data_IF_805076696386
#
_entry.id   IF_805076696386
#
_cell.length_a   1.000
_cell.length_b   1.000
_cell.length_c   1.000
_cell.angle_alpha   90.00
_cell.angle_beta   90.00
_cell.angle_gamma   90.00
#
_symmetry.space_group_name_H-M   'P 1'
#
loop_
_entity.id
_entity.type
_entity.pdbx_description
1 polymer ?
#
# COMPACT_ATOMS: atom_id res chain seq x y z
N UNK A 1 -33.57 -31.42 7.55
CA UNK A 1 -32.00 -31.52 7.16
C UNK A 1 -31.88 -31.77 6.08
N UNK A 2 -31.52 -31.20 5.02
CA UNK A 2 -31.20 -31.38 3.65
C UNK A 2 -29.65 -31.29 3.11
N UNK A 3 -29.02 -32.41 3.20
CA UNK A 3 -27.62 -32.41 2.82
C UNK A 3 -27.56 -32.22 1.54
N UNK A 4 -26.89 -30.74 1.72
CA UNK A 4 -26.23 -29.86 0.01
C UNK A 4 -24.74 -31.29 -0.44
N UNK A 5 -25.24 -31.77 -1.53
CA UNK A 5 -24.22 -32.35 -2.00
C UNK A 5 -22.94 -31.36 -2.41
N UNK A 6 -21.75 -32.19 -1.46
CA UNK A 6 -20.16 -30.85 -1.84
C UNK A 6 -20.30 -31.50 -3.28
N UNK A 7 -19.95 -30.05 -4.03
CA UNK A 7 -19.27 -29.89 -5.26
C UNK A 7 -18.00 -30.84 -4.98
N UNK A 8 -18.14 -32.07 -5.79
CA UNK A 8 -17.18 -32.91 -5.93
C UNK A 8 -16.26 -32.93 -6.94
N UNK A 9 -16.44 -31.54 -8.01
CA UNK A 9 -15.01 -31.08 -8.74
C UNK A 9 -14.50 -30.01 -7.91
N UNK A 10 -14.03 -30.30 -7.02
CA UNK A 10 -12.76 -29.75 -6.42
C UNK A 10 -11.40 -30.28 -5.98
N UNK A 11 -11.55 -31.87 -5.56
CA UNK A 11 -10.80 -32.78 -5.52
C UNK A 11 -9.41 -32.90 -6.22
N UNK A 12 -10.08 -32.50 -7.90
CA UNK A 12 -8.90 -33.22 -8.48
C UNK A 12 -8.09 -31.63 -8.87
N UNK A 13 -8.41 -30.63 -8.29
CA UNK A 13 -7.99 -29.13 -8.07
C UNK A 13 -6.66 -29.37 -6.97
N UNK A 14 -6.69 -29.64 -5.57
CA UNK A 14 -6.05 -29.34 -4.83
C UNK A 14 -5.92 -30.58 -4.17
N UNK A 15 -4.96 -31.43 -4.23
CA UNK A 15 -4.22 -32.93 -3.87
C UNK A 15 -4.19 -32.46 -2.32
N UNK A 16 -4.99 -33.47 -1.17
CA UNK A 16 -5.40 -33.03 -0.01
C UNK A 16 -4.10 -32.83 0.85
N UNK A 17 -2.87 -33.21 0.56
CA UNK A 17 -1.41 -32.77 1.23
C UNK A 17 -1.14 -31.39 1.38
N UNK A 18 -2.25 -30.44 0.44
CA UNK A 18 -2.03 -29.31 0.41
C UNK A 18 -2.85 -28.38 1.73
N UNK A 19 -3.58 -29.26 2.20
CA UNK A 19 -5.01 -28.71 3.32
C UNK A 19 -4.09 -28.49 4.36
N UNK A 20 -2.22 -28.56 5.34
CA UNK A 20 -2.76 -28.67 6.28
C UNK A 20 -1.92 -27.26 6.53
N UNK A 21 -1.63 -26.50 5.33
CA UNK A 21 -1.09 -24.92 5.18
C UNK A 21 0.79 -24.61 5.48
N UNK A 22 0.52 -23.76 5.51
CA UNK A 22 2.77 -23.73 5.63
C UNK A 22 2.52 -23.39 7.43
N UNK A 23 3.90 -24.02 7.79
CA UNK A 23 3.76 -24.14 8.91
C UNK A 23 4.15 -22.58 9.53
N UNK A 24 3.93 -22.08 10.88
CA UNK A 24 4.07 -21.05 11.25
C UNK A 24 5.28 -20.48 11.10
N UNK A 25 6.31 -20.76 10.91
CA UNK A 25 7.78 -20.49 10.88
C UNK A 25 7.96 -19.99 9.55
N UNK A 26 7.07 -20.53 8.52
CA UNK A 26 7.49 -20.12 7.19
C UNK A 26 6.45 -18.90 6.98
N UNK A 27 5.51 -18.48 7.38
CA UNK A 27 5.25 -17.51 7.63
C UNK A 27 5.47 -16.05 8.10
N UNK A 28 6.25 -16.66 9.24
CA UNK A 28 6.87 -15.51 9.80
C UNK A 28 8.14 -14.80 9.11
N UNK A 29 9.08 -15.99 8.03
CA UNK A 29 9.91 -15.71 7.62
C UNK A 29 9.37 -14.55 6.25
N UNK A 30 8.66 -15.22 5.89
CA UNK A 30 7.81 -14.63 4.49
C UNK A 30 7.49 -13.02 4.75
N UNK A 31 7.10 -13.23 6.15
CA UNK A 31 6.44 -11.38 6.55
C UNK A 31 7.83 -11.11 7.12
N UNK A 32 8.74 -11.45 7.07
CA UNK A 32 10.37 -10.59 7.85
C UNK A 32 10.96 -10.16 6.50
N UNK A 33 11.17 -11.33 5.58
CA UNK A 33 12.13 -10.88 4.43
C UNK A 33 10.91 -9.56 3.42
N UNK A 34 9.41 -9.74 3.78
CA UNK A 34 8.89 -8.84 3.20
C UNK A 34 8.98 -7.60 3.65
N UNK A 35 9.47 -7.21 5.12
CA UNK A 35 9.18 -6.03 5.89
C UNK A 35 10.50 -5.61 5.51
N UNK A 36 11.59 -6.71 5.39
CA UNK A 36 13.32 -5.73 5.51
C UNK A 36 13.03 -5.66 4.24
N UNK A 37 12.48 -6.21 3.11
CA UNK A 37 12.51 -5.59 1.23
C UNK A 37 11.70 -4.06 1.49
N UNK A 38 11.02 -3.69 2.43
CA UNK A 38 9.88 -2.69 2.54
C UNK A 38 10.86 -1.39 3.14
N UNK A 39 11.58 -1.64 3.84
CA UNK A 39 12.44 -0.87 4.37
C UNK A 39 13.85 -0.65 3.62
N UNK A 40 14.38 -1.13 2.73
CA UNK A 40 15.70 -1.23 1.90
C UNK A 40 15.45 -0.08 1.17
N UNK A 41 14.62 0.96 1.02
CA UNK A 41 15.18 2.14 0.76
C UNK A 41 15.03 3.34 1.74
N UNK A 42 15.21 2.78 3.07
CA UNK A 42 15.46 3.70 4.15
C UNK A 42 14.53 5.17 4.34
N UNK A 43 14.15 6.07 3.80
CA UNK A 43 13.83 7.19 3.40
C UNK A 43 12.42 6.95 4.02
N UNK A 44 11.70 7.67 4.95
CA UNK A 44 11.00 8.05 5.32
C UNK A 44 10.26 9.10 4.53
N UNK A 45 8.72 8.83 3.80
CA UNK A 45 8.28 10.06 3.02
C UNK A 45 7.41 10.83 3.79
N UNK A 46 7.62 11.64 4.65
CA UNK A 46 7.33 12.67 5.58
C UNK A 46 7.05 12.06 6.73
N UNK A 47 6.75 13.34 7.53
CA UNK A 47 6.15 12.97 8.88
C UNK A 47 4.68 12.55 8.69
N UNK A 48 3.88 11.67 9.30
CA UNK A 48 2.50 11.39 9.10
C UNK A 48 2.09 12.33 10.01
N UNK A 49 1.13 12.86 9.84
CA UNK A 49 0.35 13.98 11.17
C UNK A 49 -0.12 12.48 12.14
N UNK A 50 0.72 12.70 13.02
CA UNK A 50 0.97 11.85 14.15
C UNK A 50 0.05 12.71 15.07
N UNK A 51 -1.72 12.12 14.89
CA UNK A 51 -2.35 12.96 15.61
C UNK A 51 -3.54 11.23 15.81
N UNK A 52 -4.06 10.80 16.96
CA UNK A 52 -5.60 9.96 17.07
C UNK A 52 -4.68 8.31 17.05
N UNK A 53 -5.23 7.63 16.22
CA UNK A 53 -4.73 6.39 16.48
C UNK A 53 -3.09 5.96 16.00
N UNK A 54 -2.79 7.07 15.33
CA UNK A 54 -1.10 7.05 15.18
C UNK A 54 -0.45 6.56 16.78
N UNK A 55 -0.68 7.51 17.02
CA UNK A 55 0.03 7.94 18.75
C UNK A 55 -0.29 6.75 19.26
N UNK A 56 -1.14 5.94 19.57
CA UNK A 56 -1.28 4.59 19.90
C UNK A 56 -1.13 3.15 19.73
N UNK A 57 -0.88 3.43 18.04
CA UNK A 57 -0.02 2.51 17.41
C UNK A 57 1.66 1.99 17.19
N UNK A 58 2.19 3.45 17.69
CA UNK A 58 3.64 4.09 17.42
C UNK A 58 3.86 4.21 18.82
N UNK A 59 3.05 4.63 19.76
CA UNK A 59 3.56 4.69 21.42
C UNK A 59 4.23 4.15 21.94
N UNK A 60 4.29 3.15 22.13
CA UNK A 60 4.70 1.78 22.39
C UNK A 60 6.35 1.80 22.29
N UNK A 61 6.50 2.03 20.55
CA UNK A 61 7.64 1.83 19.98
C UNK A 61 8.24 3.21 19.81
N UNK A 62 7.63 4.12 19.81
CA UNK A 62 8.56 5.50 20.18
C UNK A 62 9.00 6.14 21.58
N UNK A 63 8.45 5.18 22.93
CA UNK A 63 8.66 5.20 23.95
C UNK A 63 9.57 4.21 24.15
N UNK A 64 9.99 3.27 23.38
CA UNK A 64 11.15 2.28 23.33
C UNK A 64 12.10 2.96 22.85
N UNK A 65 12.05 3.41 21.16
CA UNK A 65 13.08 4.54 20.63
C UNK A 65 13.57 5.36 21.41
N UNK A 66 12.99 6.07 22.29
CA UNK A 66 13.07 7.23 22.91
C UNK A 66 14.00 7.25 23.91
N UNK A 67 13.94 5.60 24.39
CA UNK A 67 14.54 5.79 25.27
C UNK A 67 16.75 5.54 25.07
N UNK A 68 16.97 6.20 23.71
CA UNK A 68 17.92 5.42 23.39
C UNK A 68 18.03 6.84 22.06
N UNK A 69 17.38 7.12 21.48
CA UNK A 69 17.44 8.61 20.90
C UNK A 69 15.99 9.60 21.10
N UNK A 70 16.69 10.68 20.62
CA UNK A 70 15.67 12.22 20.81
C UNK A 70 14.64 12.12 19.80
N UNK A 71 13.69 12.20 20.37
CA UNK A 71 12.17 11.92 19.53
C UNK A 71 11.85 13.39 18.61
N UNK A 72 13.53 13.25 17.84
CA UNK A 72 12.71 14.75 16.80
C UNK A 72 11.58 14.14 15.30
N UNK A 73 11.20 15.04 14.62
CA UNK A 73 10.29 14.67 13.67
C UNK A 73 11.21 13.77 12.84
N UNK A 74 12.57 13.50 12.65
CA UNK A 74 12.94 12.29 11.86
C UNK A 74 13.06 11.43 12.52
N UNK A 75 13.19 11.01 13.81
CA UNK A 75 12.75 9.93 14.59
C UNK A 75 11.52 9.47 14.55
N UNK A 76 10.32 9.99 14.48
CA UNK A 76 8.94 9.90 14.26
C UNK A 76 8.53 9.06 12.98
N UNK A 77 9.78 9.65 11.65
CA UNK A 77 9.46 9.28 10.71
C UNK A 77 9.86 8.10 10.22
N UNK A 78 11.40 7.63 11.12
CA UNK A 78 11.43 6.55 10.75
C UNK A 78 10.76 5.19 11.48
N UNK A 79 10.41 5.87 12.72
CA UNK A 79 9.38 4.93 13.75
C UNK A 79 8.28 4.65 13.00
N UNK A 80 7.39 5.43 12.04
CA UNK A 80 6.45 5.48 11.21
C UNK A 80 6.91 4.43 10.03
N UNK A 81 7.72 4.42 9.42
CA UNK A 81 8.03 3.58 8.90
C UNK A 81 8.54 2.17 8.81
N UNK A 82 9.11 1.96 10.12
CA UNK A 82 9.40 0.81 10.02
C UNK A 82 8.55 0.30 10.99
N UNK A 83 7.57 0.57 11.91
CA UNK A 83 6.62 0.69 11.82
C UNK A 83 5.07 -0.55 10.76
N UNK A 84 5.01 1.06 9.60
CA UNK A 84 4.07 0.32 8.59
C UNK A 84 4.50 -0.63 7.57
N UNK A 85 6.25 -0.74 7.37
CA UNK A 85 6.69 -1.70 7.10
C UNK A 85 6.39 -2.96 7.73
N UNK A 86 6.60 -3.23 8.99
CA UNK A 86 6.15 -4.07 10.14
C UNK A 86 5.04 -4.94 9.87
N UNK A 87 4.04 -3.68 9.82
CA UNK A 87 2.50 -4.49 9.42
C UNK A 87 1.96 -4.98 8.16
N UNK A 88 2.73 -4.19 7.08
CA UNK A 88 2.67 -4.48 5.87
C UNK A 88 3.12 -6.35 5.53
N UNK A 89 4.39 -6.36 6.53
CA UNK A 89 5.13 -7.58 6.67
C UNK A 89 4.22 -8.49 7.32
N UNK A 90 3.65 -8.26 8.16
CA UNK A 90 2.50 -8.93 8.92
C UNK A 90 1.04 -9.33 8.04
N UNK A 91 0.99 -8.43 6.87
CA UNK A 91 -0.18 -8.85 6.34
C UNK A 91 0.54 -9.47 4.73
N UNK A 92 1.65 -9.43 4.63
CA UNK A 92 2.02 -10.50 3.39
C UNK A 92 2.06 -11.85 4.33
N UNK A 93 2.21 -12.02 6.05
CA UNK A 93 2.34 -13.55 5.68
C UNK A 93 0.93 -13.91 6.83
N UNK A 94 0.19 -13.48 6.50
CA UNK A 94 -1.11 -13.60 6.46
C UNK A 94 -1.81 -14.43 5.67
N UNK A 95 -1.10 -13.58 4.30
CA UNK A 95 -1.93 -13.90 2.74
C UNK A 95 -0.97 -14.94 2.79
N UNK A 96 0.02 -15.07 2.91
CA UNK A 96 1.04 -16.30 2.65
C UNK A 96 0.14 -17.38 3.26
N UNK A 97 -0.48 -17.37 4.91
CA UNK A 97 -1.10 -18.38 5.24
C UNK A 97 -2.34 -19.11 4.88
N UNK A 98 -3.03 -17.93 4.52
CA UNK A 98 -3.99 -18.44 3.77
C UNK A 98 -3.83 -18.95 2.51
N UNK A 99 -3.37 -18.18 1.56
CA UNK A 99 -2.62 -18.92 0.64
C UNK A 99 -2.36 -20.42 0.20
N UNK A 100 -1.31 -20.60 1.17
CA UNK A 100 -1.13 -21.54 1.54
C UNK A 100 -2.03 -22.93 1.93
N UNK A 101 -3.18 -22.37 2.63
CA UNK A 101 -4.01 -23.64 2.63
C UNK A 101 -4.73 -23.91 1.80
N UNK A 102 -4.41 -23.29 0.63
CA UNK A 102 -5.46 -23.78 -0.48
C UNK A 102 -4.24 -24.02 -1.58
N UNK A 103 -3.30 -23.55 -1.51
CA UNK A 103 -2.27 -23.88 -2.75
C UNK A 103 -0.93 -24.44 -2.09
N UNK A 104 0.21 -24.22 -3.14
CA UNK A 104 1.23 -24.75 -2.79
C UNK A 104 2.18 -23.50 -2.28
N UNK A 105 3.34 -24.03 -1.63
CA UNK A 105 3.85 -22.40 -0.88
C UNK A 105 4.59 -22.23 -1.40
N UNK A 106 4.83 -21.99 -2.63
CA UNK A 106 5.55 -21.66 -4.18
C UNK A 106 4.50 -20.35 -4.39
N UNK A 107 3.68 -20.77 -4.58
CA UNK A 107 2.39 -20.19 -5.36
C UNK A 107 2.06 -19.15 -3.65
N UNK A 108 1.56 -19.42 -2.78
CA UNK A 108 1.64 -18.38 -1.27
C UNK A 108 2.44 -17.55 -1.52
N UNK A 109 3.45 -17.63 -1.52
CA UNK A 109 4.87 -16.86 -1.67
C UNK A 109 5.06 -15.94 -2.73
N UNK A 110 4.76 -15.97 -3.75
CA UNK A 110 4.44 -15.26 -4.99
C UNK A 110 3.26 -14.04 -4.75
N UNK A 111 1.92 -14.99 -4.10
CA UNK A 111 0.98 -13.85 -3.78
C UNK A 111 1.27 -13.18 -2.71
N UNK A 112 1.87 -13.49 -1.15
CA UNK A 112 2.84 -12.48 -0.29
C UNK A 112 3.43 -11.40 -0.76
N UNK A 113 4.57 -11.78 -1.84
CA UNK A 113 5.49 -10.77 -1.94
C UNK A 113 4.91 -10.20 -3.11
N UNK A 114 3.92 -10.19 -3.81
CA UNK A 114 3.16 -9.97 -4.65
C UNK A 114 2.65 -8.53 -4.04
N UNK A 115 1.65 -9.11 -3.16
CA UNK A 115 0.62 -8.22 -1.86
C UNK A 115 1.95 -6.76 -1.46
N UNK A 116 2.89 -7.13 -0.86
CA UNK A 116 3.79 -6.24 -0.46
C UNK A 116 4.23 -5.54 -1.56
N UNK A 117 4.87 -5.71 -2.13
CA UNK A 117 6.00 -5.33 -3.25
C UNK A 117 5.09 -4.75 -5.07
N UNK A 118 3.98 -5.52 -4.94
CA UNK A 118 3.55 -5.43 -6.42
C UNK A 118 2.69 -4.65 -6.24
N UNK A 119 1.98 -3.90 -4.73
CA UNK A 119 0.69 -3.40 -4.60
C UNK A 119 1.35 -2.06 -3.92
N UNK A 120 0.08 -0.88 -4.24
CA UNK A 120 0.25 0.21 -3.30
C UNK A 120 0.59 -0.07 -1.60
N UNK A 121 0.41 -1.15 -1.28
CA UNK A 121 1.30 -1.46 0.37
C UNK A 121 2.54 -1.27 0.29
N UNK A 122 2.98 -1.38 -0.78
CA UNK A 122 4.89 -0.73 -0.65
C UNK A 122 4.37 0.96 -0.28
N UNK A 123 4.08 1.26 -1.33
CA UNK A 123 3.76 2.48 -1.12
C UNK A 123 3.41 3.49 0.43
N UNK A 124 2.53 2.58 0.67
CA UNK A 124 1.56 2.54 2.70
C UNK A 124 3.06 2.74 3.25
N UNK A 125 3.85 1.73 2.73
CA UNK A 125 4.59 1.32 3.89
C UNK A 125 5.52 2.52 4.18
N UNK A 126 5.91 3.60 2.91
CA UNK A 126 7.13 4.45 3.39
C UNK A 126 6.70 5.50 4.39
N UNK A 127 5.30 6.20 5.40
CA UNK A 127 5.37 6.42 5.94
C UNK A 127 4.29 5.76 6.90
N UNK A 128 4.12 6.53 7.91
CA UNK A 128 3.15 5.76 9.01
C UNK A 128 2.21 6.04 8.36
N UNK A 129 0.99 5.52 7.88
CA UNK A 129 -0.28 5.49 7.13
C UNK A 129 -1.47 4.59 8.16
N UNK A 130 -2.49 4.90 7.89
CA UNK A 130 -3.58 3.57 8.64
C UNK A 130 -3.71 2.50 7.35
N UNK A 131 -3.33 2.09 6.01
CA UNK A 131 -3.76 1.52 5.02
C UNK A 131 -2.81 -0.07 5.49
N UNK A 132 -1.51 -0.04 5.92
CA UNK A 132 -0.94 -1.26 5.97
C UNK A 132 -1.17 -1.95 7.15
N UNK A 133 -1.53 -1.15 8.31
CA UNK A 133 -2.10 -1.94 9.87
C UNK A 133 -4.07 -2.53 9.21
N UNK A 134 -4.03 -1.71 8.47
CA UNK A 134 -6.17 -1.97 8.13
C UNK A 134 -5.36 -3.37 6.93
N UNK A 135 -4.75 -3.24 6.08
CA UNK A 135 -4.45 -4.44 5.21
C UNK A 135 -3.78 -5.64 5.89
N UNK A 136 -3.37 -5.51 6.60
CA UNK A 136 -2.81 -6.92 7.76
C UNK A 136 -4.17 -7.49 8.55
N UNK A 137 -4.88 -6.37 9.09
CA UNK A 137 -5.98 -6.89 9.73
C UNK A 137 -7.08 -7.64 9.09
N UNK A 138 -7.52 -6.79 7.25
CA UNK A 138 -7.80 -7.66 6.05
C UNK A 138 -6.93 -8.70 5.96
N UNK A 139 -5.99 -9.00 6.13
CA UNK A 139 -5.20 -10.58 5.33
C UNK A 139 -5.60 -11.39 6.60
N UNK A 140 -6.17 -10.79 7.79
CA UNK A 140 -6.06 -12.30 8.94
C UNK A 140 -7.37 -12.16 8.92
N UNK A 141 -8.32 -11.53 8.63
CA UNK A 141 -9.81 -11.69 8.11
C UNK A 141 -9.93 -12.86 7.07
N UNK A 142 -9.52 -12.79 6.26
CA UNK A 142 -9.21 -13.36 4.66
C UNK A 142 -8.49 -15.31 5.77
N UNK A 143 -7.48 -15.02 6.22
CA UNK A 143 -6.89 -16.02 7.21
C UNK A 143 -7.83 -17.09 7.78
N UNK A 144 -8.80 -16.52 8.36
CA UNK A 144 -10.29 -16.56 9.35
C UNK A 144 -11.12 -17.11 8.62
N UNK A 145 -11.37 -16.80 7.43
CA UNK A 145 -12.58 -17.43 6.33
C UNK A 145 -11.79 -18.61 5.76
N UNK A 146 -10.54 -18.53 5.18
CA UNK A 146 -10.15 -19.53 4.62
C UNK A 146 -9.85 -20.70 5.69
N UNK A 147 -9.59 -20.86 6.57
CA UNK A 147 -10.16 -22.01 8.16
C UNK A 147 -11.27 -21.86 8.25
N UNK A 148 -12.26 -21.19 8.23
CA UNK A 148 -13.18 -21.59 8.68
C UNK A 148 -14.27 -22.32 7.90
N UNK A 149 -13.29 -22.37 6.42
CA UNK A 149 -14.12 -23.89 5.46
C UNK A 149 -13.64 -25.50 6.08
N UNK A 150 -12.73 -25.44 6.58
CA UNK A 150 -12.41 -26.56 7.39
C UNK A 150 -12.92 -26.60 9.23
N UNK A 151 -13.06 -25.61 9.52
CA UNK A 151 -13.21 -25.54 11.11
C UNK A 151 -14.09 -23.92 11.27
N UNK A 152 -15.95 -23.99 11.26
CA UNK A 152 -16.38 -23.17 11.40
C UNK A 152 -16.05 -22.24 12.91
N UNK A 153 -15.59 -22.83 13.65
CA UNK A 153 -14.98 -21.62 14.55
C UNK A 153 -14.72 -20.58 14.39
N UNK A 154 -14.07 -20.34 13.51
CA UNK A 154 -12.84 -19.10 12.61
C UNK A 154 -13.79 -18.47 12.27
N UNK A 155 -14.81 -18.33 11.80
CA UNK A 155 -15.92 -17.74 10.92
C UNK A 155 -16.03 -16.66 12.33
N UNK A 156 -16.67 -16.80 13.28
CA UNK A 156 -16.80 -16.21 14.62
C UNK A 156 -15.79 -15.13 15.06
N UNK A 157 -14.83 -15.77 14.77
CA UNK A 157 -13.06 -15.34 15.09
C UNK A 157 -13.28 -13.87 14.19
N UNK A 158 -13.22 -14.71 12.73
CA UNK A 158 -13.11 -13.65 12.23
C UNK A 158 -13.59 -11.59 12.53
N UNK A 159 -14.58 -11.98 13.60
CA UNK A 159 -15.05 -10.59 14.30
C UNK A 159 -13.89 -9.37 14.80
N UNK A 160 -12.77 -9.82 15.19
CA UNK A 160 -11.51 -9.36 15.88
C UNK A 160 -11.20 -9.10 14.63
N UNK A 161 -10.27 -8.73 13.50
CA UNK A 161 -9.68 -8.57 12.28
C UNK A 161 -10.52 -7.56 11.79
N UNK A 162 -11.55 -7.96 11.40
CA UNK A 162 -12.69 -6.98 10.71
C UNK A 162 -12.76 -5.66 11.42
N UNK A 163 -13.36 -5.69 12.79
CA UNK A 163 -13.42 -4.40 13.55
C UNK A 163 -12.12 -3.74 13.86
N UNK A 164 -11.56 -4.37 13.97
CA UNK A 164 -9.53 -3.81 13.82
C UNK A 164 -9.25 -3.08 12.75
N UNK A 165 -9.59 -3.74 11.44
CA UNK A 165 -9.78 -3.13 10.06
C UNK A 165 -10.58 -1.40 10.17
N UNK A 166 -11.86 -1.55 10.72
CA UNK A 166 -12.83 -0.99 10.75
C UNK A 166 -12.26 0.23 11.55
N UNK A 167 -11.11 0.26 12.52
CA UNK A 167 -11.24 0.87 13.73
C UNK A 167 -10.00 1.86 13.31
N UNK A 168 -9.18 1.13 12.64
CA UNK A 168 -7.74 1.50 11.90
C UNK A 168 -8.12 2.60 10.59
N UNK A 169 -9.08 2.22 9.67
CA UNK A 169 -9.21 2.39 8.68
C UNK A 169 -10.61 2.59 8.19
N UNK A 170 -11.27 3.85 8.65
CA UNK A 170 -13.28 3.19 8.15
C UNK A 170 -13.80 3.21 7.06
N UNK A 171 -13.14 3.72 5.88
CA UNK A 171 -13.04 3.36 4.39
C UNK A 171 -13.52 1.83 4.22
N UNK A 172 -12.93 0.57 5.63
CA UNK A 172 -12.83 -0.61 5.29
C UNK A 172 -14.40 -0.97 5.82
N UNK A 173 -15.28 -0.16 6.75
CA UNK A 173 -16.92 -0.22 6.83
C UNK A 173 -17.34 -1.43 5.86
N UNK A 174 -17.57 -0.49 4.86
CA UNK A 174 -17.64 -1.28 3.53
C UNK A 174 -17.97 -2.98 3.59
N UNK A 175 -16.70 -3.44 3.05
CA UNK A 175 -15.93 -4.45 2.84
C UNK A 175 -15.94 -5.63 4.26
N UNK A 176 -16.31 -4.96 5.75
CA UNK A 176 -16.39 -5.65 6.91
C UNK A 176 -17.98 -6.37 6.63
N UNK A 177 -18.87 -4.98 6.76
CA UNK A 177 -20.26 -5.46 6.67
C UNK A 177 -20.65 -6.50 5.48
N UNK A 178 -20.28 -6.63 4.73
CA UNK A 178 -20.09 -7.74 3.81
C UNK A 178 -19.70 -8.96 3.96
N UNK A 179 -18.46 -8.89 4.70
CA UNK A 179 -17.69 -10.05 5.44
C UNK A 179 -18.41 -10.40 6.52
N UNK A 180 -19.32 -9.30 7.18
CA UNK A 180 -20.36 -10.00 8.79
C UNK A 180 -21.07 -10.79 8.35
N UNK A 181 -21.64 -9.96 6.98
CA UNK A 181 -23.03 -10.73 6.42
C UNK A 181 -23.16 -12.37 6.05
N UNK A 182 -22.05 -11.95 5.18
CA UNK A 182 -21.55 -13.08 4.76
C UNK A 182 -21.19 -14.57 5.31
N UNK A 183 -20.99 -14.21 6.31
CA UNK A 183 -21.05 -15.04 8.17
C UNK A 183 -22.09 -15.30 8.60
N UNK A 184 -22.64 -14.50 8.61
CA UNK A 184 -23.87 -14.67 8.96
C UNK A 184 -24.99 -15.69 8.36
N UNK A 185 -24.75 -15.56 6.95
CA UNK A 185 -25.73 -16.29 6.18
C UNK A 185 -25.04 -17.58 6.36
N UNK A 186 -23.88 -18.13 6.29
CA UNK A 186 -22.78 -19.29 5.63
C UNK A 186 -22.94 -19.87 7.18
N UNK A 187 -22.40 -19.28 8.56
CA UNK A 187 -22.47 -19.70 9.53
C UNK A 187 -23.23 -19.29 10.89
N UNK A 188 -24.74 -19.24 10.79
CA UNK A 188 -25.39 -18.71 11.69
C UNK A 188 -25.75 -18.87 12.88
N UNK A 189 -24.76 -19.93 13.57
CA UNK A 189 -24.82 -20.05 14.93
C UNK A 189 -23.16 -19.35 15.22
N UNK A 190 -22.53 -19.45 14.75
CA UNK A 190 -20.97 -18.75 14.58
C UNK A 190 -20.89 -17.35 14.62
N UNK A 191 -21.90 -16.64 13.85
CA UNK A 191 -22.12 -15.47 13.39
C UNK A 191 -22.12 -14.80 15.21
N UNK A 192 -23.35 -15.65 16.08
CA UNK A 192 -23.20 -14.64 17.55
C UNK A 192 -21.95 -14.81 18.20
N UNK A 193 -20.78 -15.66 17.67
CA UNK A 193 -19.61 -14.47 18.76
C UNK A 193 -18.69 -13.67 17.90
N UNK A 194 -19.02 -13.64 16.77
CA UNK A 194 -19.02 -12.12 16.11
C UNK A 194 -18.76 -10.64 16.92
N UNK A 195 -19.82 -10.03 17.33
CA UNK A 195 -20.17 -9.05 18.35
C UNK A 195 -18.64 -9.32 19.40
N UNK A 196 -18.31 -10.28 19.71
CA UNK A 196 -17.26 -10.90 21.39
C UNK A 196 -16.15 -10.58 20.90
N UNK A 197 -16.04 -11.11 19.64
CA UNK A 197 -14.51 -10.85 18.88
C UNK A 197 -14.06 -9.46 18.54
N UNK A 198 -15.42 -9.19 17.70
CA UNK A 198 -15.46 -7.75 17.59
C UNK A 198 -14.77 -6.64 18.60
N UNK A 199 -14.70 -7.36 20.11
CA UNK A 199 -14.57 -5.83 21.01
C UNK A 199 -13.35 -5.04 21.19
N UNK A 200 -12.30 -5.82 20.82
CA UNK A 200 -11.41 -4.79 20.99
C UNK A 200 -11.73 -4.18 19.82
N UNK A 201 -11.46 -3.78 18.30
CA UNK A 201 -11.87 -3.16 17.51
C UNK A 201 -13.15 -1.84 17.63
N UNK A 202 -13.88 -2.15 18.65
CA UNK A 202 -15.15 -1.72 18.82
C UNK A 202 -14.66 -0.59 20.08
N UNK A 203 -13.55 -1.21 21.01
CA UNK A 203 -12.76 -0.21 22.40
C UNK A 203 -12.48 1.10 21.90
N UNK A 204 -11.65 0.25 20.30
CA UNK A 204 -10.57 1.23 20.06
C UNK A 204 -11.37 2.22 19.10
N UNK A 205 -12.42 2.24 18.04
CA UNK A 205 -13.09 2.91 17.69
C UNK A 205 -13.83 3.87 18.59
N UNK A 206 -14.36 3.85 20.17
CA UNK A 206 -14.65 4.24 21.40
C UNK A 206 -14.32 5.33 21.52
N UNK A 207 -12.38 5.26 21.72
CA UNK A 207 -11.45 5.88 22.55
C UNK A 207 -11.24 6.79 21.23
N UNK A 208 -11.04 6.61 20.25
CA UNK A 208 -11.15 7.55 18.80
C UNK A 208 -12.11 8.44 18.83
N UNK A 209 -13.46 8.39 18.71
CA UNK A 209 -15.03 8.75 19.28
C UNK A 209 -15.47 9.73 20.13
N UNK A 210 -14.32 9.20 21.19
CA UNK A 210 -14.21 10.21 22.41
C UNK A 210 -16.31 9.82 23.37
N UNK A 211 -16.33 8.03 23.26
CA UNK A 211 -17.36 7.61 23.64
C UNK A 211 -19.05 7.64 22.70
N UNK A 212 -18.61 7.67 21.50
CA UNK A 212 -19.37 7.45 20.08
C UNK A 212 -19.29 6.85 19.28
N UNK A 213 -19.66 5.31 19.08
CA UNK A 213 -19.48 5.32 17.35
C UNK A 213 -19.88 5.83 16.28
N UNK A 214 -20.74 6.56 16.10
CA UNK A 214 -21.30 7.70 15.30
C UNK A 214 -19.75 8.48 14.84
N UNK A 215 -19.80 9.47 15.80
CA UNK A 215 -18.64 10.36 15.85
C UNK A 215 -17.06 9.54 15.23
N UNK A 216 -16.50 8.18 15.49
CA UNK A 216 -15.81 7.22 15.35
C UNK A 216 -15.56 6.97 14.16
N UNK A 217 -16.74 6.94 13.41
CA UNK A 217 -16.35 6.29 11.80
C UNK A 217 -16.10 7.12 11.01
N UNK A 218 -15.81 8.70 11.52
CA UNK A 218 -15.75 9.88 10.65
C UNK A 218 -15.22 9.61 9.19
N UNK A 219 -15.78 9.31 8.56
CA UNK A 219 -15.82 9.14 6.95
C UNK A 219 -15.83 10.36 6.07
N UNK A 220 -15.24 11.28 6.56
CA UNK A 220 -15.71 12.85 6.22
C UNK A 220 -17.07 13.23 4.98
N UNK A 221 -17.21 13.91 4.52
CA UNK A 221 -18.60 14.34 3.79
C UNK A 221 -18.31 13.45 2.86
N UNK A 222 -19.18 12.66 2.66
CA UNK A 222 -19.73 11.54 1.19
C UNK A 222 -19.86 12.31 -0.06
N UNK A 223 -19.11 12.64 -0.60
CA UNK A 223 -19.17 13.53 -2.28
C UNK A 223 -19.75 12.36 -3.40
N UNK A 224 -20.21 12.97 -4.17
CA UNK A 224 -21.05 11.93 -5.09
C UNK A 224 -19.80 11.87 -6.13
N UNK A 225 -19.64 10.34 -6.57
CA UNK A 225 -18.02 10.11 -7.37
C UNK A 225 -18.16 11.02 -8.92
N UNK A 226 -16.94 11.56 -8.63
CA UNK A 226 -16.58 12.63 -9.28
C UNK A 226 -15.43 11.79 -10.67
N UNK A 227 -15.49 12.83 -11.35
CA UNK A 227 -13.68 12.06 -12.68
C UNK A 227 -12.60 11.71 -12.14
N UNK A 228 -12.46 12.49 -10.89
CA UNK A 228 -11.48 12.37 -9.94
C UNK A 228 -11.73 10.76 -9.27
N UNK A 229 -12.80 10.76 -8.59
CA UNK A 229 -13.09 9.63 -7.99
C UNK A 229 -12.75 8.45 -8.61
N UNK A 230 -13.50 8.50 -10.26
CA UNK A 230 -13.14 7.50 -10.83
C UNK A 230 -11.44 7.15 -11.13
N UNK A 231 -10.74 8.17 -11.17
CA UNK A 231 -9.40 8.49 -11.73
C UNK A 231 -8.82 7.65 -10.79
N UNK A 232 -9.20 7.77 -9.61
CA UNK A 232 -8.25 6.82 -8.29
C UNK A 232 -8.22 5.20 -8.46
N UNK A 233 -8.99 4.82 -9.61
CA UNK A 233 -8.93 3.52 -9.61
C UNK A 233 -8.31 3.00 -10.89
N UNK A 234 -8.27 4.34 -11.95
CA UNK A 234 -7.83 3.95 -13.39
C UNK A 234 -6.98 4.90 -14.37
N UNK A 235 -7.37 5.92 -13.32
CA UNK A 235 -6.07 7.15 -14.25
C UNK A 235 -4.92 6.84 -14.29
N UNK A 236 -4.17 7.16 -15.30
CA UNK A 236 -2.59 7.43 -15.50
C UNK A 236 -2.08 8.04 -14.15
N UNK A 237 -2.80 8.92 -13.30
CA UNK A 237 -2.04 9.70 -12.47
C UNK A 237 -2.30 9.33 -11.04
N UNK A 238 -3.39 8.94 -11.12
CA UNK A 238 -4.05 8.09 -9.82
C UNK A 238 -4.34 6.73 -9.58
N UNK A 239 -4.72 6.11 -10.65
CA UNK A 239 -5.07 4.80 -10.20
C UNK A 239 -4.83 3.30 -9.94
N UNK A 240 -5.30 3.44 -9.11
CA UNK A 240 -5.19 2.19 -8.25
C UNK A 240 -4.20 0.90 -9.06
N UNK A 241 -5.33 0.42 -10.23
CA UNK A 241 -4.89 -0.54 -11.29
C UNK A 241 -3.60 -0.01 -12.36
N UNK A 242 -3.55 0.94 -12.40
CA UNK A 242 -2.33 1.58 -12.98
C UNK A 242 -0.78 1.46 -12.09
N UNK A 243 -1.35 1.70 -11.08
CA UNK A 243 0.42 1.57 -10.16
C UNK A 243 0.20 -0.23 -9.46
N UNK A 244 -0.71 -0.76 -9.71
CA UNK A 244 -0.79 -2.27 -8.78
C UNK A 244 -1.15 -2.68 -10.31
N UNK A 245 -0.60 -3.20 -11.15
CA UNK A 245 -1.18 -3.56 -12.92
C UNK A 245 -1.65 -5.41 -12.11
N UNK A 246 -0.51 -5.73 -11.84
CA UNK A 246 -1.15 -7.29 -11.00
C UNK A 246 -2.54 -7.85 -10.56
N UNK A 247 -2.78 -6.53 -9.76
CA UNK A 247 -4.27 -6.56 -9.11
C UNK A 247 -5.39 -7.38 -10.80
N UNK A 248 -4.77 -6.95 -11.62
CA UNK A 248 -5.82 -7.39 -12.80
C UNK A 248 -5.41 -8.95 -12.84
N UNK A 249 -4.57 -9.30 -12.55
CA UNK A 249 -4.30 -11.01 -12.92
C UNK A 249 -5.20 -11.38 -11.85
N UNK A 250 -4.90 -10.71 -10.38
CA UNK A 250 -5.73 -11.66 -9.71
C UNK A 250 -7.08 -11.39 -9.52
N UNK A 251 -7.66 -10.04 -10.42
CA UNK A 251 -9.15 -10.30 -11.01
C UNK A 251 -9.64 -11.36 -11.47
N UNK A 252 -8.47 -11.82 -12.63
CA UNK A 252 -8.97 -12.65 -13.37
C UNK A 252 -8.60 -14.15 -12.71
N UNK A 253 -7.94 -14.44 -11.78
CA UNK A 253 -7.99 -15.68 -10.86
C UNK A 253 -9.26 -15.48 -10.19
N UNK A 254 -9.67 -14.23 -9.16
CA UNK A 254 -11.34 -14.09 -8.68
C UNK A 254 -12.10 -14.53 -9.59
N UNK A 255 -12.52 -14.99 -10.86
CA UNK A 255 -13.29 -14.83 -11.97
C UNK A 255 -12.98 -16.27 -12.24
N UNK A 256 -11.87 -16.83 -12.42
CA UNK A 256 -11.92 -18.22 -12.20
C UNK A 256 -12.22 -19.58 -10.89
N UNK A 257 -12.00 -18.50 -9.54
CA UNK A 257 -12.36 -19.38 -8.47
C UNK A 257 -13.50 -19.31 -8.24
N UNK A 258 -14.44 -18.07 -8.76
CA UNK A 258 -16.12 -18.13 -8.89
C UNK A 258 -16.89 -19.38 -9.03
N UNK A 259 -16.25 -20.15 -10.15
CA UNK A 259 -17.01 -21.50 -10.88
C UNK A 259 -16.64 -22.59 -9.85
N UNK A 260 -15.88 -22.69 -8.74
CA UNK A 260 -15.14 -23.80 -8.36
C UNK A 260 -15.35 -23.56 -6.41
N UNK A 261 -14.91 -22.42 -6.15
CA UNK A 261 -15.43 -21.94 -4.74
C UNK A 261 -16.21 -20.55 -4.83
N UNK A 262 -17.23 -21.03 -5.22
CA UNK A 262 -18.25 -19.63 -5.45
C UNK A 262 -18.58 -18.77 -4.11
N UNK A 263 -18.70 -19.31 -3.15
CA UNK A 263 -19.20 -18.90 -1.65
C UNK A 263 -17.40 -18.24 -1.43
N UNK A 264 -16.49 -18.64 -1.19
CA UNK A 264 -15.01 -17.48 -0.96
C UNK A 264 -14.88 -16.52 -2.06
N UNK A 265 -14.65 -17.02 -2.93
CA UNK A 265 -15.05 -15.93 -3.95
C UNK A 265 -15.94 -14.68 -4.17
N UNK A 266 -16.58 -15.25 -4.49
CA UNK A 266 -18.06 -14.57 -4.16
C UNK A 266 -18.24 -13.03 -3.32
N UNK A 267 -17.98 -13.69 -1.76
CA UNK A 267 -17.54 -13.23 -0.29
C UNK A 267 -16.69 -11.60 -1.05
N UNK A 268 -15.32 -12.16 -0.89
CA UNK A 268 -14.26 -11.52 -1.45
C UNK A 268 -14.52 -10.69 -1.91
N UNK A 269 -14.57 -11.27 -3.47
CA UNK A 269 -14.80 -10.10 -4.79
C UNK A 269 -15.89 -9.08 -4.38
N UNK A 270 -17.31 -9.76 -3.82
CA UNK A 270 -18.22 -8.62 -3.38
C UNK A 270 -17.89 -7.60 -2.41
N UNK A 271 -16.96 -7.91 -1.27
CA UNK A 271 -16.48 -7.45 -0.23
C UNK A 271 -15.74 -6.33 -0.93
N UNK A 272 -14.38 -6.37 -1.61
CA UNK A 272 -13.69 -5.90 -2.63
C UNK A 272 -14.35 -5.03 -3.59
N UNK A 273 -15.60 -5.17 -3.90
CA UNK A 273 -16.51 -4.18 -4.76
C UNK A 273 -16.58 -3.09 -4.25
N UNK A 274 -17.83 -3.27 -3.04
CA UNK A 274 -18.32 -2.36 -1.50
C UNK A 274 -17.17 -1.54 -1.23
N UNK A 275 -16.04 -2.11 -0.95
CA UNK A 275 -15.16 -1.07 -0.61
C UNK A 275 -14.42 0.16 -1.34
N UNK A 276 -14.33 -0.83 -2.93
CA UNK A 276 -14.19 0.22 -4.24
C UNK A 276 -15.28 1.50 -4.65
N UNK A 277 -16.62 0.61 -4.30
CA UNK A 277 -17.67 1.47 -4.30
C UNK A 277 -17.70 2.89 -3.14
N UNK A 278 -17.66 2.36 -1.89
CA UNK A 278 -17.23 3.09 -0.77
C UNK A 278 -16.02 4.50 -1.11
N UNK A 279 -14.75 3.84 -1.93
CA UNK A 279 -13.99 5.07 -1.99
C UNK A 279 -14.23 6.18 -3.11
N UNK A 280 -15.08 5.39 -3.73
CA UNK A 280 -15.30 6.51 -4.98
C UNK A 280 -16.33 7.74 -4.45
N UNK A 281 -17.07 7.72 -3.22
CA UNK A 281 -17.51 8.50 -2.65
C UNK A 281 -16.64 9.27 -1.75
N UNK A 282 -15.84 8.77 -1.03
CA UNK A 282 -14.84 9.39 -0.15
C UNK A 282 -14.50 10.91 -0.87
N UNK A 283 -13.52 11.72 0.31
CA UNK A 283 -12.83 12.88 -0.46
C UNK A 283 -11.45 12.38 -0.87
N UNK A 284 -10.94 13.11 -1.46
CA UNK A 284 -9.55 12.97 -2.12
C UNK A 284 -8.72 12.58 -0.78
N UNK A 285 -7.75 11.77 -1.34
CA UNK A 285 -6.62 11.88 -0.68
C UNK A 285 -5.08 12.85 -1.17
N UNK A 286 -4.43 12.90 0.14
CA UNK A 286 -3.40 13.65 -0.05
C UNK A 286 -2.19 12.97 -0.89
N UNK A 287 -1.10 13.65 -1.03
CA UNK A 287 -0.01 13.61 -1.97
C UNK A 287 0.30 12.36 -2.41
N UNK A 288 0.31 11.09 -3.02
CA UNK A 288 0.92 10.22 -2.55
C UNK A 288 1.39 9.33 -3.87
N UNK A 289 2.30 7.96 -4.03
CA UNK A 289 2.17 7.01 -4.94
C UNK A 289 1.02 6.32 -5.52
N UNK A 290 -0.04 7.14 -6.40
CA UNK A 290 -1.16 6.33 -6.76
C UNK A 290 -2.22 6.54 -5.43
N UNK A 291 -3.16 5.58 -5.94
CA UNK A 291 -4.19 5.55 -5.03
C UNK A 291 -4.48 4.62 -3.63
N UNK A 292 -4.15 5.31 -2.50
CA UNK A 292 -3.80 4.29 -1.47
C UNK A 292 -4.85 3.73 -0.97
N UNK A 293 -6.21 4.60 -1.62
CA UNK A 293 -7.35 4.26 -0.81
C UNK A 293 -8.17 2.54 -1.38
N UNK A 294 -7.24 1.95 -1.85
CA UNK A 294 -7.66 0.50 -2.41
C UNK A 294 -6.85 -0.74 -0.66
N UNK A 295 -5.22 -0.03 -0.71
CA UNK A 295 -4.57 -0.52 -0.65
C UNK A 295 -4.64 -1.94 0.57
N UNK A 296 -5.74 -1.31 1.25
CA UNK A 296 -6.52 -2.41 2.55
C UNK A 296 -7.04 -3.35 2.12
N UNK A 297 -7.97 -3.21 0.34
CA UNK A 297 -8.31 -4.28 0.02
C UNK A 297 -8.01 -4.96 -0.56
N UNK A 298 -6.56 -5.03 -1.38
CA UNK A 298 -5.84 -5.82 -1.68
C UNK A 298 -5.79 -7.56 -1.25
N UNK A 299 -5.55 -7.73 0.32
CA UNK A 299 -5.25 -8.78 0.69
C UNK A 299 -6.79 -9.78 0.08
N UNK A 300 -7.79 -8.94 -0.50
CA UNK A 300 -9.47 -9.73 -0.86
C UNK A 300 -8.81 -10.54 -2.43
N UNK A 301 -8.32 -9.54 -3.10
CA UNK A 301 -7.87 -9.77 -4.40
C UNK A 301 -6.69 -11.02 -4.50
N UNK A 302 -5.81 -10.48 -3.99
CA UNK A 302 -4.42 -11.31 -4.27
C UNK A 302 -4.37 -13.07 -3.37
N UNK A 303 -5.48 -13.01 -2.54
CA UNK A 303 -5.71 -14.74 -2.35
C UNK A 303 -6.16 -15.28 -3.60
N UNK A 304 -6.76 -14.98 -4.36
CA UNK A 304 -7.24 -15.36 -5.75
C UNK A 304 -5.88 -15.37 -7.00
N UNK A 305 -4.55 -14.83 -6.43
CA UNK A 305 -3.47 -14.12 -7.57
C UNK A 305 -2.94 -15.41 -8.48
N UNK A 306 -2.53 -16.31 -7.29
CA UNK A 306 -1.92 -17.89 -8.45
C UNK A 306 -3.09 -18.52 -9.30
N UNK A 307 -4.57 -18.38 -9.51
CA UNK A 307 -5.37 -18.59 -10.06
C UNK A 307 -5.09 -17.97 -11.41
N UNK A 308 -4.93 -16.57 -11.12
CA UNK A 308 -4.44 -15.66 -12.14
C UNK A 308 -3.47 -15.90 -12.99
N UNK A 309 -2.08 -15.94 -12.47
CA UNK A 309 -0.99 -16.39 -12.96
C UNK A 309 -0.97 -17.81 -13.71
N UNK A 310 -1.31 -18.60 -13.08
CA UNK A 310 -1.99 -20.32 -14.09
C UNK A 310 -2.51 -19.99 -15.23
N UNK A 311 -3.62 -19.29 -15.28
CA UNK A 311 -4.05 -19.21 -16.66
C UNK A 311 -3.89 -18.08 -17.26
N UNK A 312 -2.80 -17.07 -16.73
CA UNK A 312 -2.19 -16.29 -17.90
C UNK A 312 -1.18 -16.28 -18.04
N UNK A 313 -0.05 -17.23 -17.74
CA UNK A 313 1.18 -17.40 -17.81
C UNK A 313 2.05 -16.72 -17.65
N UNK A 314 3.20 -16.13 -18.85
CA UNK A 314 4.12 -15.48 -19.09
C UNK A 314 3.26 -14.43 -18.58
N UNK A 315 2.30 -13.70 -19.94
CA UNK A 315 1.65 -12.30 -19.53
C UNK A 315 1.76 -11.88 -18.40
N UNK A 316 1.06 -13.32 -17.09
CA UNK A 316 1.04 -12.66 -15.60
C UNK A 316 1.90 -12.29 -14.95
N UNK A 317 3.17 -13.27 -15.38
CA UNK A 317 4.75 -12.89 -14.97
C UNK A 317 5.04 -11.92 -15.13
N UNK A 318 4.97 -11.20 -16.33
CA UNK A 318 5.48 -10.29 -17.18
C UNK A 318 4.55 -8.57 -16.43
N UNK A 319 3.29 -9.15 -16.25
CA UNK A 319 2.28 -7.68 -15.21
C UNK A 319 2.84 -7.65 -13.83
N UNK A 320 3.47 -8.75 -13.39
CA UNK A 320 3.55 -9.23 -12.01
C UNK A 320 4.94 -8.45 -11.48
N UNK A 321 6.03 -9.08 -12.74
CA UNK A 321 6.93 -8.26 -12.60
C UNK A 321 6.86 -6.16 -12.70
N UNK A 322 6.58 -5.62 -13.98
CA UNK A 322 6.22 -4.25 -14.23
C UNK A 322 5.24 -3.70 -13.21
N UNK A 323 4.36 -4.41 -12.04
CA UNK A 323 4.05 -3.76 -10.92
C UNK A 323 4.96 -3.74 -9.83
N UNK A 324 5.79 -4.57 -9.52
CA UNK A 324 7.02 -4.67 -8.83
C UNK A 324 7.57 -3.30 -8.89
N UNK A 325 8.50 -3.24 -10.21
CA UNK A 325 8.57 -2.06 -11.02
C UNK A 325 8.38 -0.71 -10.65
N UNK A 326 6.84 -0.98 -11.21
CA UNK A 326 6.56 0.80 -10.65
C UNK A 326 6.44 0.98 -9.34
N UNK A 327 5.88 0.01 -8.14
CA UNK A 327 5.97 0.03 -6.67
C UNK A 327 7.42 0.49 -6.61
N UNK A 328 8.59 0.23 -6.71
CA UNK A 328 10.36 0.16 -6.98
C UNK A 328 10.39 1.87 -6.65
N UNK A 329 9.50 1.89 -8.48
CA UNK A 329 10.23 3.50 -8.93
C UNK A 329 9.46 4.14 -7.46
N UNK A 330 8.18 4.17 -7.24
CA UNK A 330 7.28 4.84 -6.60
C UNK A 330 8.14 4.92 -4.83
N UNK A 331 8.71 3.84 -4.54
CA UNK A 331 9.49 3.89 -3.36
C UNK A 331 10.86 4.50 -3.77
N UNK A 332 11.45 3.96 -4.11
CA UNK A 332 13.05 4.90 -4.54
C UNK A 332 13.08 6.69 -5.22
N UNK A 333 11.99 6.45 -6.28
CA UNK A 333 12.10 8.38 -6.72
C UNK A 333 11.20 9.27 -6.58
N UNK A 334 9.98 9.00 -5.87
CA UNK A 334 8.81 9.80 -5.63
C UNK A 334 9.11 10.54 -4.15
N UNK A 335 8.80 11.70 -4.17
CA UNK A 335 9.19 13.22 -3.27
C UNK A 335 8.30 13.95 -3.45
N UNK A 336 6.83 13.70 -3.78
CA UNK A 336 5.88 14.20 -3.72
C UNK A 336 5.96 15.69 -4.65
N UNK A 337 6.96 15.98 -6.05
CA UNK A 337 7.36 16.88 -6.49
C UNK A 337 5.82 17.07 -7.75
N UNK A 338 5.81 15.41 -8.25
CA UNK A 338 4.22 15.87 -9.08
C UNK A 338 3.25 16.47 -8.60
N UNK A 339 2.44 15.94 -7.49
CA UNK A 339 1.66 16.40 -6.88
C UNK A 339 1.80 17.60 -6.52
N UNK A 340 2.94 18.62 -5.78
CA UNK A 340 3.15 19.93 -5.81
C UNK A 340 3.14 20.80 -7.06
N UNK A 341 3.61 20.49 -8.34
CA UNK A 341 3.21 20.75 -9.84
C UNK A 341 2.09 20.54 -10.10
N UNK A 342 1.36 19.89 -10.09
CA UNK A 342 -0.25 19.70 -10.84
C UNK A 342 -1.31 19.95 -9.88
N UNK A 343 -1.37 19.85 -8.50
CA UNK A 343 -2.49 20.26 -7.33
C UNK A 343 -2.97 21.66 -7.54
N UNK A 344 -4.16 21.98 -7.26
CA UNK A 344 -4.65 23.29 -6.59
C UNK A 344 -4.15 23.38 -5.50
N UNK A 345 -4.50 24.39 -4.82
CA UNK A 345 -4.63 25.11 -3.30
C UNK A 345 -5.60 23.79 -2.39
N UNK A 346 -6.59 23.31 -3.51
CA UNK A 346 -7.24 22.68 -2.85
C UNK A 346 -7.24 21.09 -2.91
N UNK A 347 -5.93 20.96 -3.54
CA UNK A 347 -5.77 19.34 -3.35
C UNK A 347 -5.94 18.36 -4.96
N UNK A 348 -6.96 19.35 -5.26
CA UNK A 348 -7.14 18.35 -6.72
C UNK A 348 -6.22 18.89 -7.91
N UNK A 349 -6.55 17.58 -8.71
CA UNK A 349 -5.93 17.64 -10.37
C UNK A 349 -6.74 17.91 -10.83
N UNK A 350 -5.89 18.77 -11.70
CA UNK A 350 -6.61 19.35 -12.93
C UNK A 350 -7.53 18.22 -14.29
N UNK A 351 -8.60 17.88 -14.44
CA UNK A 351 -8.98 16.73 -15.22
C UNK A 351 -8.31 16.30 -16.75
N UNK A 352 -7.53 17.06 -16.62
CA UNK A 352 -6.68 16.80 -18.23
C UNK A 352 -5.44 16.19 -17.38
N UNK A 353 -4.81 16.44 -16.52
CA UNK A 353 -3.50 15.86 -15.94
C UNK A 353 -4.04 14.67 -15.48
N UNK A 354 -4.94 14.20 -15.14
CA UNK A 354 -5.31 13.20 -14.26
C UNK A 354 -5.31 11.79 -15.61
N UNK A 355 -5.46 12.15 -16.73
CA UNK A 355 -5.76 11.59 -17.94
C UNK A 355 -4.53 11.80 -18.68
N UNK A 356 -4.02 12.25 -18.80
CA UNK A 356 -2.38 12.22 -19.61
C UNK A 356 -1.19 11.50 -18.89
N UNK A 357 -0.95 10.70 -19.94
CA UNK A 357 -0.13 9.37 -19.62
C UNK A 357 1.26 9.79 -19.50
N UNK A 358 1.92 11.20 -20.72
CA UNK A 358 2.99 11.73 -20.26
C UNK A 358 2.76 12.64 -19.24
N UNK A 359 2.04 13.03 -18.51
CA UNK A 359 1.80 13.89 -17.33
C UNK A 359 2.04 13.18 -16.09
N UNK A 360 1.69 11.27 -16.17
CA UNK A 360 1.90 11.04 -14.99
C UNK A 360 2.55 11.00 -14.23
N UNK A 361 2.98 10.23 -13.15
CA UNK A 361 3.34 9.92 -11.86
C UNK A 361 5.10 9.49 -12.26
N UNK A 362 4.81 8.64 -13.13
CA UNK A 362 5.09 7.28 -13.52
C UNK A 362 6.37 8.05 -14.59
N UNK A 363 6.03 8.64 -15.79
CA UNK A 363 6.31 8.84 -16.78
C UNK A 363 7.13 10.07 -16.26
N UNK A 364 6.59 11.23 -15.36
CA UNK A 364 7.68 12.04 -14.73
C UNK A 364 8.88 11.47 -14.18
N UNK A 365 8.79 10.85 -12.96
CA UNK A 365 10.18 9.57 -12.26
C UNK A 365 10.94 9.64 -13.58
N UNK A 366 10.30 8.57 -14.37
CA UNK A 366 10.97 8.05 -15.14
C UNK A 366 12.45 9.04 -16.17
N UNK A 367 11.56 9.79 -16.36
CA UNK A 367 12.36 11.07 -17.20
C UNK A 367 13.25 11.97 -16.66
N UNK A 368 12.77 11.92 -14.83
CA UNK A 368 14.16 12.54 -14.09
C UNK A 368 15.02 11.85 -13.99
N UNK A 369 15.35 10.44 -13.71
CA UNK A 369 16.19 9.51 -13.88
C UNK A 369 16.82 9.25 -12.36
N UNK A 370 16.25 9.73 -11.54
CA UNK A 370 16.65 9.99 -10.08
C UNK A 370 16.29 8.96 -9.47
N UNK A 371 17.24 8.41 -8.52
CA UNK A 371 16.63 7.18 -7.65
C UNK A 371 16.93 7.88 -6.45
N UNK A 372 16.79 7.90 -5.01
CA UNK A 372 17.39 8.95 -3.75
C UNK A 372 17.15 7.76 -2.43
N UNK A 373 17.80 6.97 -2.20
CA UNK A 373 17.85 6.34 -1.19
C UNK A 373 18.53 7.17 0.23
N UNK A 374 18.06 7.13 1.55
CA UNK A 374 18.40 7.18 2.51
C UNK A 374 19.00 6.22 4.03
N UNK A 375 20.15 7.10 4.37
CA UNK A 375 21.10 6.24 5.21
C UNK A 375 20.65 6.49 6.49
N UNK A 376 19.91 6.12 7.61
CA UNK A 376 19.80 6.66 8.61
C UNK A 376 21.68 6.56 9.26
N UNK A 377 21.65 7.46 9.90
CA UNK A 377 22.73 7.82 10.81
C UNK A 377 22.51 8.56 11.80
N UNK A 378 23.05 8.01 12.84
CA UNK A 378 22.90 9.15 14.46
C UNK A 378 24.40 9.92 14.63
N UNK A 379 23.79 11.17 15.00
CA UNK A 379 24.54 12.44 14.85
C UNK A 379 24.25 12.41 16.71
N UNK A 380 25.38 12.02 17.66
CA UNK A 380 25.43 12.13 19.18
C UNK A 380 23.81 11.45 19.61
N UNK A 381 22.81 12.06 19.81
CA UNK A 381 21.23 11.19 19.80
C UNK A 381 20.18 11.40 18.81
N UNK A 382 20.78 12.38 18.00
CA UNK A 382 19.50 12.54 17.30
C UNK A 382 19.60 11.69 16.23
N UNK A 383 18.53 11.48 15.11
CA UNK A 383 18.65 10.44 13.93
C UNK A 383 18.35 11.71 12.82
N UNK A 384 19.64 10.90 11.79
CA UNK A 384 19.80 11.91 10.75
C UNK A 384 19.91 11.44 9.44
N UNK A 385 18.91 11.96 8.64
CA UNK A 385 18.83 10.69 7.58
C UNK A 385 20.12 11.51 6.28
N UNK A 386 20.64 10.41 5.36
CA UNK A 386 22.06 11.36 4.81
C UNK A 386 21.06 10.56 2.94
N UNK A 387 20.55 11.30 2.80
CA UNK A 387 20.32 11.18 1.37
C UNK A 387 21.02 11.07 0.51
N UNK A 388 21.26 9.84 -0.79
CA UNK A 388 21.91 9.50 -1.52
C UNK A 388 21.67 9.47 -2.52
N UNK A 389 21.15 10.99 -3.58
CA UNK A 389 20.45 10.95 -4.53
C UNK A 389 21.66 10.15 -5.43
N UNK A 390 20.91 8.85 -6.50
CA UNK A 390 21.64 8.28 -7.56
C UNK A 390 20.82 8.95 -8.75
N UNK A 391 21.58 9.72 -9.56
CA UNK A 391 21.32 9.89 -11.10
C UNK A 391 21.87 8.66 -12.13
N UNK A 392 20.89 8.35 -12.34
CA UNK A 392 21.27 7.26 -13.43
C UNK A 392 21.82 7.67 -14.74
N UNK A 393 21.36 8.92 -15.18
CA UNK A 393 21.76 9.81 -16.34
C UNK A 393 21.56 11.25 -16.36
N UNK A 394 22.04 11.78 -16.16
CA UNK A 394 22.09 13.39 -16.46
C UNK A 394 22.75 14.33 -17.39
N UNK A 395 22.37 15.25 -18.09
CA UNK A 395 23.43 16.23 -18.57
C UNK A 395 24.62 16.88 -17.50
N UNK A 396 25.73 16.77 -18.90
CA UNK A 396 26.72 17.29 -18.53
C UNK A 396 27.40 18.31 -18.54
N UNK A 397 28.58 19.32 -18.16
CA UNK A 397 28.82 20.32 -19.02
C UNK A 397 30.09 21.37 -17.89
N UNK A 398 29.69 22.71 -18.28
CA UNK A 398 30.62 23.41 -17.30
C UNK A 398 29.54 24.82 -16.91
N UNK A 399 28.58 24.95 -17.58
CA UNK A 399 27.58 26.14 -17.52
C UNK A 399 26.05 25.53 -17.52
N UNK A 400 25.48 26.16 -16.39
CA UNK A 400 24.31 26.19 -16.18
C UNK A 400 23.53 27.28 -16.39
N UNK A 401 22.11 27.35 -16.78
CA UNK A 401 21.53 28.05 -17.46
C UNK A 401 20.25 27.65 -17.07
N UNK A 402 19.10 28.32 -15.83
CA UNK A 402 17.95 27.75 -15.87
C UNK A 402 16.85 28.55 -17.28
N UNK A 403 16.19 27.13 -18.04
CA UNK A 403 15.27 27.42 -19.24
C UNK A 403 14.03 27.51 -18.49
N UNK A 404 12.94 27.51 -19.18
CA UNK A 404 11.51 27.33 -18.85
C UNK A 404 11.40 25.87 -19.15
N UNK A 405 11.96 24.76 -19.79
CA UNK A 405 11.94 23.18 -19.74
C UNK A 405 13.19 22.77 -18.33
N UNK A 406 13.67 23.72 -17.64
CA UNK A 406 14.62 22.83 -16.50
C UNK A 406 15.82 23.50 -16.50
N UNK A 407 17.09 22.85 -15.65
CA UNK A 407 17.99 23.23 -16.00
C UNK A 407 18.98 22.38 -17.40
N UNK A 408 19.38 23.73 -17.86
CA UNK A 408 20.46 23.76 -18.95
C UNK A 408 21.60 23.85 -19.00
N UNK A 409 22.63 22.60 -18.76
CA UNK A 409 23.78 22.56 -18.66
C UNK A 409 24.31 22.27 -19.95
N UNK A 410 25.38 23.03 -20.34
CA UNK A 410 26.08 23.12 -21.70
C UNK A 410 27.86 23.80 -21.26
N UNK A 411 28.52 23.69 -22.76
CA UNK A 411 30.15 23.99 -22.14
C UNK A 411 30.71 22.80 -22.93
N UNK A 412 32.05 22.72 -23.29
CA UNK A 412 32.98 22.18 -23.77
C UNK A 412 33.52 20.88 -22.49
N UNK A 413 33.43 21.82 -21.65
CA UNK A 413 34.56 20.80 -20.17
C UNK A 413 33.58 20.31 -19.02
N UNK A 414 33.28 18.93 -19.05
CA UNK A 414 32.26 18.56 -17.83
C UNK A 414 33.03 18.84 -16.42
N UNK A 415 32.75 19.85 -15.93
CA UNK A 415 33.21 20.18 -14.57
C UNK A 415 31.64 19.98 -13.73
N UNK A 416 30.25 20.38 -14.09
CA UNK A 416 29.68 19.64 -13.46
C UNK A 416 28.76 18.81 -14.24
N UNK A 417 27.97 18.01 -13.34
CA UNK A 417 27.42 17.06 -13.50
C UNK A 417 25.75 16.12 -12.96
N UNK A 418 24.79 14.99 -13.23
CA UNK A 418 24.00 14.98 -12.46
C UNK A 418 23.22 15.87 -11.79
N UNK A 419 22.71 17.25 -12.84
CA UNK A 419 21.98 18.08 -12.41
C UNK A 419 20.36 18.31 -12.49
N UNK A 420 19.94 17.64 -11.15
CA UNK A 420 18.74 17.55 -11.06
C UNK A 420 18.15 18.53 -9.66
N UNK A 421 16.62 18.98 -10.40
CA UNK A 421 15.81 20.02 -9.34
C UNK A 421 15.19 18.85 -8.08
N UNK A 422 15.14 19.18 -6.89
CA UNK A 422 14.62 18.68 -5.48
C UNK A 422 13.70 19.08 -4.92
N UNK A 423 12.79 18.37 -4.29
CA UNK A 423 11.81 18.98 -3.70
C UNK A 423 10.57 19.85 -4.94
N UNK A 424 9.81 20.70 -4.01
CA UNK A 424 8.92 21.46 -5.12
C UNK A 424 10.00 22.27 -5.95
N UNK A 425 11.54 22.47 -6.17
CA UNK A 425 12.13 23.56 -6.73
C UNK A 425 11.60 23.40 -8.59
N UNK A 426 11.10 24.59 -9.23
CA UNK A 426 11.42 25.03 -10.45
C UNK A 426 12.04 26.13 -10.81
N UNK A 427 12.04 25.92 -12.56
CA UNK A 427 12.34 26.89 -12.94
C UNK A 427 11.44 27.47 -13.87
N UNK A 428 11.81 28.97 -13.12
CA UNK A 428 10.68 29.90 -13.74
C UNK A 428 11.44 31.65 -14.43
N UNK A 429 11.34 31.50 -15.78
CA UNK A 429 12.35 32.29 -16.33
C UNK A 429 13.45 31.69 -16.94
N UNK A 430 14.68 32.22 -16.24
CA UNK A 430 15.79 32.32 -15.96
C UNK A 430 16.11 32.12 -14.24
N UNK A 431 14.84 31.77 -13.75
CA UNK A 431 16.02 31.87 -12.17
C UNK A 431 15.02 30.61 -11.54
N UNK A 432 15.95 29.94 -10.25
CA UNK A 432 15.60 29.06 -9.44
C UNK A 432 14.47 29.71 -8.12
N UNK A 433 13.23 28.99 -8.66
CA UNK A 433 12.37 29.14 -7.55
C UNK A 433 12.04 28.22 -6.70
N UNK A 434 12.39 28.57 -5.21
CA UNK A 434 12.64 27.79 -3.80
C UNK A 434 10.73 28.08 -3.40
N UNK A 435 9.88 27.62 -2.63
CA UNK A 435 9.02 27.50 -2.29
C UNK A 435 8.97 27.32 -0.72
N UNK A 436 9.70 25.91 -0.59
CA UNK A 436 9.45 25.25 0.67
C UNK A 436 10.46 24.60 1.25
N UNK A 437 11.30 24.27 2.04
CA UNK A 437 11.82 23.55 3.01
C UNK A 437 12.21 22.02 2.46
N UNK A 438 13.59 22.02 2.07
CA UNK A 438 14.10 20.63 1.34
C UNK A 438 13.81 20.88 -0.19
N UNK A 439 13.15 21.67 -0.91
CA UNK A 439 13.66 22.17 -2.09
C UNK A 439 14.72 22.85 -2.85
N UNK A 440 15.73 22.16 -3.69
CA UNK A 440 16.86 22.76 -3.69
C UNK A 440 17.25 22.54 -5.28
N UNK A 441 18.78 22.37 -5.42
CA UNK A 441 19.25 22.22 -6.80
C UNK A 441 20.23 20.87 -6.37
N UNK A 442 20.33 19.71 -6.60
CA UNK A 442 21.55 18.41 -6.87
C UNK A 442 22.28 18.84 -8.00
N UNK A 443 23.75 18.93 -7.77
CA UNK A 443 24.99 18.77 -8.92
C UNK A 443 25.74 18.48 -8.32
N UNK A 444 26.66 17.19 -9.51
CA UNK A 444 27.69 16.35 -9.17
C UNK A 444 29.14 17.56 -9.56
N UNK A 445 29.47 17.87 -9.10
CA UNK A 445 30.68 18.32 -9.58
C UNK A 445 32.43 17.63 -9.52
N UNK A 446 33.22 17.55 -10.73
CA UNK A 446 34.65 16.94 -10.54
C UNK A 446 35.38 17.09 -9.38
N UNK A 447 36.35 16.43 -9.13
CA UNK A 447 37.02 16.93 -8.64
C UNK A 447 38.48 17.70 -8.92
N UNK A 448 38.65 19.17 -8.16
CA UNK A 448 39.41 20.01 -9.21
C UNK A 448 38.75 21.21 -10.00
N UNK A 449 37.30 21.43 -10.06
CA UNK A 449 36.59 21.96 -10.71
C UNK A 449 36.27 23.53 -10.10
#
# INVERSE_FOLDING_TARGET
MAGRTYESGSEDLYPEVVRRGPGFVAAVLVGLAAALLLLANGRPIGTGEAGGLADVLTGPFMALVGMFVELDPAARALAGKLTAAAFAGLGAAFLFAATGHRRPTGDAGAAAFLLALGSSLWAASQSFSPQPPAAAAVALAVLFLVRAEDQPAWAGRAGLPLSLAVALLPATAALALVIVLAVVLRWPLRALWLPLWALPGLALLAVRGGTTVPGALDLGTLTPPSAESLGRLFSPALGAFVFSPVAVIAVFGLMRTLRFERWLAATLGAAFLAHGILVLWLPGGGPSWGSLAMTAAWPLLFLFLPEGLDASRMPGVVVAVASVAIQALGAFAYDGRWDRLHRDEAGRLAPRVLWDVAQSPIAFQLRERALRFAVPGAVTRRLVFREHPLVLAGPSGSRMAFVSSGPLVTGAESTLGDVILQGGARVVLDKLELRATGDGLFLRVSEGA
#
